data_IF_854790663674
#
_entry.id   IF_854790663674
#
_cell.length_a   1.000
_cell.length_b   1.000
_cell.length_c   1.000
_cell.angle_alpha   90.00
_cell.angle_beta   90.00
_cell.angle_gamma   90.00
#
_symmetry.space_group_name_H-M   'P 1'
#
loop_
_entity.id
_entity.type
_entity.pdbx_description
1 polymer ?
#
# COMPACT_ATOMS: atom_id res chain seq x y z
N UNK A 1 -10.42 14.09 45.10
CA UNK A 1 -9.47 14.29 44.58
C UNK A 1 -8.23 13.22 44.53
N UNK A 2 -8.11 12.37 43.71
CA UNK A 2 -7.90 12.74 42.05
C UNK A 2 -8.31 11.20 41.30
N UNK A 3 -8.77 11.53 40.74
CA UNK A 3 -9.26 10.03 39.68
C UNK A 3 -8.06 10.35 38.24
N UNK A 4 -6.99 9.68 38.51
CA UNK A 4 -6.43 9.41 37.60
C UNK A 4 -6.75 9.11 36.09
N UNK A 5 -7.24 10.38 35.20
CA UNK A 5 -7.26 10.43 33.57
C UNK A 5 -6.06 9.78 33.36
N UNK A 6 -6.02 8.66 33.04
CA UNK A 6 -4.67 7.96 32.20
C UNK A 6 -5.43 8.14 30.92
N UNK A 7 -5.46 9.53 29.76
CA UNK A 7 -5.51 9.41 28.66
C UNK A 7 -4.80 8.48 27.86
N UNK A 8 -4.48 7.50 27.88
CA UNK A 8 -3.86 6.20 27.05
C UNK A 8 -4.27 6.40 25.39
N UNK A 9 -3.39 7.11 24.92
CA UNK A 9 -2.89 7.22 23.54
C UNK A 9 -3.78 6.41 22.47
N UNK A 10 -4.37 7.09 21.29
CA UNK A 10 -5.46 6.48 20.73
C UNK A 10 -4.89 5.32 19.68
N UNK A 11 -3.85 4.76 19.79
CA UNK A 11 -2.90 3.84 18.93
C UNK A 11 -2.64 2.74 19.29
N UNK A 12 -3.89 1.99 19.39
CA UNK A 12 -3.53 0.51 19.71
C UNK A 12 -2.47 -0.23 19.02
N UNK A 13 -1.25 -0.08 19.73
CA UNK A 13 -0.33 -0.87 18.49
C UNK A 13 0.00 -2.34 19.25
N UNK A 14 -0.19 -3.18 18.70
CA UNK A 14 0.15 -5.15 18.66
C UNK A 14 1.38 -4.78 20.05
N UNK A 15 1.18 -5.46 20.72
CA UNK A 15 2.13 -6.24 21.55
C UNK A 15 3.57 -6.83 20.67
N UNK A 16 4.79 -6.46 20.97
CA UNK A 16 5.44 -7.63 20.35
C UNK A 16 5.63 -9.05 20.29
N UNK A 17 5.69 -9.69 19.28
CA UNK A 17 5.56 -11.04 19.75
C UNK A 17 6.41 -12.35 19.87
N UNK A 18 6.90 -12.60 21.29
CA UNK A 18 8.16 -13.07 21.51
C UNK A 18 8.75 -14.31 20.39
N UNK A 19 7.40 -15.16 19.97
CA UNK A 19 7.95 -15.77 18.43
C UNK A 19 9.00 -15.10 17.45
N UNK A 20 8.57 -13.89 17.33
CA UNK A 20 9.20 -13.03 16.65
C UNK A 20 10.78 -12.66 16.36
N UNK A 21 11.26 -12.81 17.45
CA UNK A 21 12.03 -12.38 18.31
C UNK A 21 12.93 -13.33 18.74
N UNK A 22 12.71 -14.41 19.17
CA UNK A 22 13.40 -15.87 19.73
C UNK A 22 13.52 -17.25 19.31
N UNK A 23 12.19 -17.11 18.11
CA UNK A 23 12.39 -17.97 17.31
C UNK A 23 12.99 -18.44 15.98
N UNK A 24 13.92 -18.61 15.27
CA UNK A 24 15.36 -18.78 14.47
C UNK A 24 14.22 -19.04 13.15
N UNK A 25 13.42 -20.33 13.18
CA UNK A 25 12.58 -20.66 12.02
C UNK A 25 11.67 -19.35 11.55
N UNK A 26 11.31 -18.37 12.38
CA UNK A 26 10.40 -17.34 12.12
C UNK A 26 11.28 -16.39 11.45
N UNK A 27 12.75 -16.08 11.95
CA UNK A 27 13.86 -15.22 11.21
C UNK A 27 14.00 -15.88 9.54
N UNK A 28 14.32 -17.20 9.84
CA UNK A 28 14.64 -17.55 8.13
C UNK A 28 13.47 -17.59 7.49
N UNK A 29 12.38 -17.87 7.80
CA UNK A 29 11.02 -17.90 7.13
C UNK A 29 11.17 -16.19 6.67
N UNK A 30 11.42 -14.77 7.06
CA UNK A 30 10.97 -13.93 6.98
C UNK A 30 12.07 -13.64 6.23
N UNK A 31 13.49 -13.86 6.57
CA UNK A 31 14.17 -13.34 5.37
C UNK A 31 14.34 -14.45 4.03
N UNK A 32 14.13 -15.30 3.82
CA UNK A 32 13.43 -16.30 2.59
C UNK A 32 12.55 -15.45 1.91
N UNK A 33 11.60 -14.77 2.16
CA UNK A 33 10.49 -14.81 2.07
C UNK A 33 11.01 -12.75 1.64
N UNK A 34 11.59 -11.98 2.06
CA UNK A 34 12.77 -10.68 1.50
C UNK A 34 13.06 -10.94 0.15
N UNK A 35 13.13 -11.67 -0.53
CA UNK A 35 13.81 -12.26 -1.92
C UNK A 35 12.74 -12.00 -2.97
N UNK A 36 11.49 -12.20 -2.47
CA UNK A 36 10.04 -11.86 -3.26
C UNK A 36 9.89 -10.48 -3.40
N UNK A 37 10.51 -9.82 -2.56
CA UNK A 37 9.94 -8.09 -2.61
C UNK A 37 10.85 -7.12 -3.28
N UNK A 38 12.33 -8.18 -3.47
CA UNK A 38 13.56 -6.99 -3.73
C UNK A 38 13.56 -6.75 -5.04
N UNK A 39 12.90 -5.19 -5.11
CA UNK A 39 13.09 -4.83 -7.27
C UNK A 39 14.53 -4.91 -7.36
N UNK A 40 13.75 -5.74 -8.75
CA UNK A 40 15.75 -5.97 -9.67
C UNK A 40 16.38 -4.84 -10.11
N UNK A 41 17.38 -4.44 -9.65
CA UNK A 41 17.97 -2.70 -9.41
C UNK A 41 18.60 -2.93 -10.86
N UNK A 42 18.38 -3.46 -12.27
CA UNK A 42 18.77 -3.60 -13.63
C UNK A 42 17.46 -2.76 -14.04
N UNK A 43 16.15 -2.81 -13.85
CA UNK A 43 14.71 -2.30 -14.72
C UNK A 43 14.72 -1.14 -15.56
N UNK A 44 15.25 -0.48 -15.09
CA UNK A 44 15.70 1.02 -16.08
C UNK A 44 16.52 0.55 -17.97
N UNK A 45 17.34 -0.52 -17.55
CA UNK A 45 17.83 -0.82 -18.65
C UNK A 45 17.34 -1.96 -19.45
N UNK A 46 16.76 -2.85 -18.71
CA UNK A 46 16.29 -4.58 -19.34
C UNK A 46 14.58 -4.38 -19.56
N UNK A 47 14.45 -3.44 -18.48
CA UNK A 47 12.44 -2.88 -19.59
C UNK A 47 11.93 -1.37 -19.25
N UNK A 48 12.99 -0.98 -19.02
CA UNK A 48 11.90 0.51 -18.70
C UNK A 48 12.68 1.43 -20.41
N UNK A 49 11.95 1.90 -21.29
CA UNK A 49 12.67 2.67 -22.26
C UNK A 49 12.73 4.08 -22.58
N UNK A 50 11.35 4.37 -21.60
CA UNK A 50 10.86 5.59 -21.57
C UNK A 50 11.03 6.48 -20.16
N UNK A 51 11.19 5.79 -19.27
CA UNK A 51 11.33 6.00 -17.58
C UNK A 51 12.49 5.93 -17.69
N UNK A 52 13.48 7.44 -16.88
CA UNK A 52 14.62 7.65 -16.78
C UNK A 52 14.46 8.04 -14.90
N UNK A 53 15.67 7.60 -14.59
CA UNK A 53 16.07 7.40 -13.01
C UNK A 53 15.83 9.05 -12.30
N UNK A 54 15.61 9.93 -12.89
CA UNK A 54 15.06 11.42 -12.78
C UNK A 54 13.41 11.25 -12.48
N UNK A 55 13.14 10.89 -13.90
CA UNK A 55 11.56 10.99 -13.52
C UNK A 55 10.82 10.01 -12.32
N UNK A 56 11.63 9.18 -12.03
CA UNK A 56 11.29 7.84 -10.47
C UNK A 56 11.75 9.54 -9.35
N UNK A 57 12.73 9.56 -9.36
CA UNK A 57 12.90 10.57 -8.33
C UNK A 57 12.21 11.86 -8.28
N UNK A 58 11.33 12.09 -9.16
CA UNK A 58 10.25 13.42 -9.55
C UNK A 58 9.18 12.49 -8.67
N UNK A 59 8.76 11.14 -9.03
CA UNK A 59 7.23 11.06 -8.91
C UNK A 59 7.75 10.85 -7.18
N UNK A 60 8.40 9.83 -6.74
CA UNK A 60 9.06 9.49 -5.33
C UNK A 60 9.30 11.10 -4.31
N UNK A 61 9.30 11.79 -4.98
CA UNK A 61 9.52 13.33 -4.25
C UNK A 61 7.67 14.14 -4.01
N UNK A 62 7.32 13.67 -5.29
CA UNK A 62 6.01 13.82 -4.99
C UNK A 62 4.93 12.97 -4.01
N UNK A 63 5.30 11.75 -4.10
CA UNK A 63 4.38 10.78 -3.70
C UNK A 63 4.83 11.06 -1.87
N UNK A 64 6.13 11.18 -1.55
CA UNK A 64 6.59 11.74 -0.22
C UNK A 64 5.76 12.97 0.70
N UNK A 65 5.57 13.73 -0.43
CA UNK A 65 4.61 15.24 -0.31
C UNK A 65 3.91 15.06 0.24
N UNK A 66 2.70 14.34 -0.50
CA UNK A 66 1.56 14.03 -0.47
C UNK A 66 1.49 13.11 1.10
N UNK A 67 2.40 11.97 1.28
CA UNK A 67 2.29 11.33 2.42
C UNK A 67 2.37 12.26 3.74
N UNK A 68 3.36 13.01 3.77
CA UNK A 68 3.62 14.27 4.80
C UNK A 68 2.33 15.02 4.84
N UNK A 69 1.72 16.02 3.78
CA UNK A 69 0.65 16.48 3.85
C UNK A 69 -0.62 15.94 4.72
N UNK A 70 -0.87 14.03 4.07
CA UNK A 70 -1.92 13.76 4.66
C UNK A 70 -1.75 13.05 5.97
N UNK A 71 -0.95 13.51 6.55
CA UNK A 71 -0.01 12.59 7.59
C UNK A 71 0.23 11.23 7.73
N UNK A 72 0.43 10.40 6.38
CA UNK A 72 0.57 8.80 6.40
C UNK A 72 1.03 8.76 7.15
N UNK A 73 0.85 7.38 7.81
CA UNK A 73 2.17 6.03 8.82
C UNK A 73 3.22 6.07 7.82
N UNK A 74 4.52 6.44 8.65
CA UNK A 74 5.67 6.23 8.07
C UNK A 74 6.05 4.95 7.23
N UNK A 75 5.29 3.75 7.18
CA UNK A 75 5.36 2.96 6.30
C UNK A 75 4.80 2.53 4.83
N UNK A 76 3.34 3.72 4.69
CA UNK A 76 3.08 4.14 3.85
C UNK A 76 3.95 4.19 2.33
N UNK A 77 4.50 5.29 2.71
CA UNK A 77 5.94 5.71 1.57
C UNK A 77 6.70 4.69 1.09
N UNK A 78 7.36 3.89 1.79
CA UNK A 78 8.35 3.02 1.62
C UNK A 78 7.53 2.01 0.90
N UNK A 79 6.59 1.24 1.42
CA UNK A 79 5.36 0.20 0.81
C UNK A 79 5.04 0.70 -0.46
N UNK A 80 4.43 2.05 -0.57
CA UNK A 80 4.11 2.75 -2.18
C UNK A 80 5.60 2.39 -3.46
N UNK A 81 6.65 3.15 -2.61
CA UNK A 81 7.63 3.14 -3.45
C UNK A 81 8.20 1.26 -3.85
N UNK A 82 7.94 0.19 -3.08
CA UNK A 82 8.02 -0.99 -3.32
C UNK A 82 7.39 -1.31 -4.52
N UNK A 83 6.38 -0.83 -4.14
CA UNK A 83 4.95 -0.95 -5.30
C UNK A 83 5.53 -0.85 -6.64
N UNK A 84 5.86 0.43 -6.61
CA UNK A 84 5.96 0.96 -7.64
C UNK A 84 7.43 0.34 -8.60
N UNK A 85 8.66 0.17 -7.44
CA UNK A 85 9.55 -0.28 -8.40
C UNK A 85 9.64 -1.92 -8.81
N UNK A 86 8.82 -2.38 -7.84
CA UNK A 86 8.24 -4.05 -8.68
C UNK A 86 7.57 -4.01 -9.94
N UNK A 87 6.37 -2.96 -10.05
CA UNK A 87 5.89 -2.64 -11.38
C UNK A 87 6.67 -2.35 -12.13
N UNK A 88 7.38 -1.33 -12.19
CA UNK A 88 7.92 -1.35 -12.97
C UNK A 88 9.35 -2.59 -13.46
N UNK A 89 9.76 -3.26 -12.34
CA UNK A 89 10.49 -4.40 -12.85
C UNK A 89 10.03 -5.46 -13.81
N UNK A 90 8.67 -5.19 -13.86
CA UNK A 90 7.97 -6.05 -14.73
C UNK A 90 7.41 -5.25 -16.25
N UNK A 91 6.82 -4.43 -16.01
CA UNK A 91 6.17 -3.87 -17.43
C UNK A 91 6.38 -2.67 -17.62
N UNK A 92 6.48 -2.61 -18.65
CA UNK A 92 7.21 -0.95 -19.71
C UNK A 92 6.66 -0.05 -19.59
N UNK A 93 6.34 0.94 -18.65
CA UNK A 93 5.54 1.94 -18.56
C UNK A 93 6.17 3.23 -19.38
N UNK A 94 5.28 4.14 -19.73
CA UNK A 94 5.36 5.46 -20.42
C UNK A 94 5.37 6.30 -19.04
N UNK A 95 6.43 7.52 -19.81
CA UNK A 95 6.58 8.73 -18.65
C UNK A 95 4.86 9.19 -18.40
N UNK A 96 3.91 9.30 -19.09
CA UNK A 96 2.60 10.23 -18.57
C UNK A 96 1.80 9.09 -17.88
N UNK A 97 1.83 7.65 -17.36
CA UNK A 97 1.29 6.68 -16.71
C UNK A 97 2.03 6.80 -15.03
N UNK A 98 3.41 7.48 -15.37
CA UNK A 98 4.03 7.39 -14.17
C UNK A 98 3.71 8.05 -12.51
N UNK A 99 2.90 8.97 -13.20
CA UNK A 99 2.26 10.02 -11.85
C UNK A 99 1.21 9.18 -11.62
N UNK A 100 -0.05 8.20 -12.44
CA UNK A 100 -0.86 7.44 -12.37
C UNK A 100 -0.44 6.30 -11.62
N UNK A 101 0.38 5.94 -11.66
CA UNK A 101 1.10 3.78 -11.43
C UNK A 101 1.64 4.83 -9.61
N UNK A 102 2.35 5.65 -9.49
CA UNK A 102 2.38 6.47 -8.17
C UNK A 102 1.34 6.94 -6.69
N UNK A 103 0.12 7.31 -7.76
CA UNK A 103 -0.95 7.80 -7.20
C UNK A 103 -1.73 5.96 -6.77
N UNK A 104 -1.69 5.25 -7.79
CA UNK A 104 -2.00 3.93 -7.33
C UNK A 104 -1.17 3.36 -6.26
N UNK A 105 -0.18 3.29 -6.37
CA UNK A 105 0.37 2.76 -5.44
C UNK A 105 0.70 3.05 -3.88
N UNK A 106 0.15 4.25 -3.77
CA UNK A 106 -0.09 5.15 -2.25
C UNK A 106 -1.10 4.71 -2.33
N UNK A 107 -2.11 4.46 -3.21
CA UNK A 107 -3.66 3.69 -2.79
C UNK A 107 -3.96 2.77 -2.55
N UNK A 108 -3.08 1.83 -2.76
CA UNK A 108 -3.04 0.34 -2.45
C UNK A 108 -1.79 0.00 -1.31
N UNK A 109 -0.97 1.07 -0.99
CA UNK A 109 -0.29 1.00 0.37
C UNK A 109 -0.92 1.82 1.72
N UNK A 110 -1.77 2.57 1.41
CA UNK A 110 -2.66 3.07 2.71
C UNK A 110 -3.67 2.51 3.24
N UNK A 111 -4.08 1.51 2.39
CA UNK A 111 -5.30 0.60 2.31
C UNK A 111 -4.86 -0.49 2.93
N UNK A 112 -3.33 -0.51 3.25
CA UNK A 112 -2.93 -1.88 4.29
C UNK A 112 -2.45 -1.33 5.19
N UNK A 113 -2.08 -0.01 5.61
CA UNK A 113 -1.52 0.52 6.47
C UNK A 113 -1.83 1.42 7.26
N UNK A 114 -3.03 2.08 6.54
CA UNK A 114 -3.44 3.14 7.81
C UNK A 114 -5.03 2.67 8.18
N UNK A 115 -5.04 2.95 9.21
CA UNK A 115 -6.87 2.77 9.96
C UNK A 115 -7.74 3.35 8.64
N UNK A 116 -7.48 4.70 8.52
CA UNK A 116 -8.34 5.50 7.79
C UNK A 116 -7.47 5.98 6.43
N UNK A 117 -7.36 4.76 4.94
CA UNK A 117 -6.63 4.99 4.35
C UNK A 117 -7.28 6.12 2.65
N UNK A 118 -6.37 6.43 2.33
CA UNK A 118 -6.50 8.02 1.20
C UNK A 118 -7.34 7.19 0.43
N UNK A 119 -8.73 8.16 -0.23
CA UNK A 119 -9.49 8.06 -0.98
C UNK A 119 -8.75 7.97 -2.24
N UNK A 120 -9.59 7.56 -2.75
CA UNK A 120 -9.24 7.74 -4.61
C UNK A 120 -9.54 9.43 -5.46
N UNK A 121 -10.73 9.69 -4.33
CA UNK A 121 -10.87 11.45 -5.09
C UNK A 121 -10.10 12.43 -4.46
N UNK A 122 -9.39 12.03 -3.37
CA UNK A 122 -8.49 12.85 -2.59
C UNK A 122 -7.42 12.68 -3.43
N UNK A 123 -6.24 11.35 -3.65
CA UNK A 123 -5.33 11.94 -4.79
C UNK A 123 -5.57 12.09 -6.02
N UNK A 124 -6.86 12.31 -6.68
CA UNK A 124 -7.12 12.70 -8.01
C UNK A 124 -6.77 14.75 -7.48
N UNK A 125 -7.14 14.72 -6.62
CA UNK A 125 -7.09 16.23 -6.25
C UNK A 125 -5.10 16.62 -6.01
N UNK A 126 -4.74 15.50 -5.43
CA UNK A 126 -3.26 15.81 -5.43
C UNK A 126 -2.63 15.55 -6.79
N UNK A 127 -3.36 15.04 -8.13
CA UNK A 127 -2.74 15.25 -9.88
C UNK A 127 -3.12 16.24 -10.25
N UNK A 128 -3.72 17.38 -9.20
CA UNK A 128 -4.74 18.24 -10.49
C UNK A 128 -5.70 17.67 -11.21
N UNK A 129 -6.69 17.11 -10.42
CA UNK A 129 -7.39 16.30 -11.57
C UNK A 129 -7.13 15.66 -12.56
N UNK A 130 -5.51 15.67 -12.65
CA UNK A 130 -5.72 15.29 -14.55
C UNK A 130 -5.64 13.03 -14.09
N UNK A 131 -5.81 12.65 -13.36
CA UNK A 131 -6.45 11.36 -13.48
C UNK A 131 -7.70 11.32 -12.95
N UNK A 132 -8.76 10.34 -13.43
CA UNK A 132 -9.77 10.15 -13.09
C UNK A 132 -10.00 9.25 -12.42
N UNK A 133 -10.71 9.02 -10.67
CA UNK A 133 -10.81 7.86 -9.77
C UNK A 133 -11.04 6.57 -10.35
N UNK A 134 -11.88 6.54 -11.95
CA UNK A 134 -12.11 5.17 -12.53
C UNK A 134 -10.62 4.39 -12.70
N UNK A 135 -10.22 5.89 -13.56
CA UNK A 135 -8.87 5.05 -13.93
C UNK A 135 -8.20 4.49 -12.70
N UNK A 136 -7.95 5.33 -11.79
CA UNK A 136 -6.62 4.45 -10.57
C UNK A 136 -7.51 2.83 -10.18
N UNK A 137 -8.39 3.43 -10.17
CA UNK A 137 -9.38 2.25 -9.33
C UNK A 137 -9.17 0.80 -10.76
N UNK A 138 -9.37 1.17 -11.58
CA UNK A 138 -8.83 0.53 -13.25
C UNK A 138 -7.62 0.24 -13.00
N UNK A 139 -6.44 0.10 -13.03
CA UNK A 139 -4.80 0.42 -12.57
C UNK A 139 -5.00 -0.24 -11.51
N UNK A 140 -5.14 0.14 -10.30
CA UNK A 140 -5.02 -0.81 -8.96
C UNK A 140 -5.56 -2.16 -9.26
N UNK A 141 -6.52 -3.01 -9.62
CA UNK A 141 -6.66 -4.17 -9.85
C UNK A 141 -5.60 -4.95 -10.49
N UNK A 142 -5.38 -4.19 -11.37
CA UNK A 142 -3.73 -4.53 -12.68
C UNK A 142 -2.98 -4.92 -11.69
N UNK A 143 -2.10 -3.55 -11.31
CA UNK A 143 -1.28 -3.25 -10.61
C UNK A 143 -1.40 -4.54 -9.19
N UNK A 144 -2.40 -4.62 -8.52
CA UNK A 144 -2.62 -5.64 -7.54
C UNK A 144 -1.97 -7.27 -7.92
N UNK A 145 -3.19 -7.31 -9.48
CA UNK A 145 -2.63 -8.39 -9.60
C UNK A 145 -1.12 -9.15 -10.17
N UNK A 146 -0.47 -8.06 -10.75
CA UNK A 146 0.86 -8.05 -11.45
C UNK A 146 2.13 -8.24 -10.03
N UNK A 147 1.66 -7.64 -8.94
CA UNK A 147 2.49 -7.85 -7.73
C UNK A 147 1.87 -8.43 -6.84
N UNK A 148 1.03 -8.86 -6.76
CA UNK A 148 0.15 -10.46 -5.77
C UNK A 148 0.55 -11.58 -6.82
N UNK A 149 0.83 -11.54 -7.87
CA UNK A 149 1.50 -13.31 -8.23
C UNK A 149 2.91 -12.98 -7.53
N UNK A 150 3.55 -12.43 -7.16
CA UNK A 150 4.77 -12.25 -5.93
C UNK A 150 4.57 -12.39 -4.76
N UNK A 151 3.29 -11.30 -4.46
CA UNK A 151 3.18 -11.03 -3.17
C UNK A 151 2.04 -12.27 -2.15
N UNK A 152 1.38 -13.12 -3.10
CA UNK A 152 0.37 -13.93 -2.34
C UNK A 152 0.70 -15.10 -1.46
N UNK A 153 2.42 -15.21 -1.53
CA UNK A 153 2.66 -16.27 -0.12
C UNK A 153 3.32 -15.62 1.09
N UNK A 154 3.23 -14.11 0.84
CA UNK A 154 3.63 -13.69 2.45
C UNK A 154 2.93 -12.35 2.55
N UNK A 155 2.29 -12.45 3.87
CA UNK A 155 1.21 -11.29 4.60
C UNK A 155 0.43 -11.14 3.79
N UNK A 156 -0.84 -12.28 3.28
CA UNK A 156 -2.14 -12.19 3.85
C UNK A 156 -2.29 -12.52 5.49
N UNK A 157 -2.60 -12.22 6.53
CA UNK A 157 -3.03 -12.65 7.41
C UNK A 157 -4.75 -12.23 7.17
N UNK A 158 -5.24 -13.34 7.13
CA UNK A 158 -6.66 -13.95 7.03
C UNK A 158 -7.77 -12.98 7.34
N UNK A 159 -8.35 -12.22 6.72
CA UNK A 159 -9.68 -11.39 7.64
C UNK A 159 -9.83 -10.18 6.99
N UNK A 160 -8.76 -9.55 5.50
CA UNK A 160 -9.77 -8.57 4.85
C UNK A 160 -10.11 -8.79 3.20
N UNK A 161 -11.08 -9.45 3.22
CA UNK A 161 -11.51 -9.88 1.47
C UNK A 161 -12.28 -8.68 1.30
N UNK A 162 -10.88 -7.74 0.43
CA UNK A 162 -11.22 -6.36 -0.24
C UNK A 162 -12.58 -6.82 -1.27
N UNK A 163 -13.71 -7.00 -0.83
CA UNK A 163 -14.80 -7.03 -2.20
C UNK A 163 -14.70 -5.46 -2.60
N UNK A 164 -14.81 -5.52 -3.80
CA UNK A 164 -15.31 -4.53 -4.57
C UNK A 164 -16.50 -5.00 -4.89
N UNK A 165 -17.62 -4.11 -4.34
CA UNK A 165 -18.99 -5.03 -4.73
C UNK A 165 -18.93 -3.54 -5.82
N UNK A 166 -19.69 -3.86 -6.77
CA UNK A 166 -19.81 -2.74 -7.94
C UNK A 166 -21.28 -2.89 -7.93
N UNK A 167 -22.10 -1.38 -7.23
CA UNK A 167 -23.50 -1.07 -6.45
C UNK A 167 -23.03 -0.04 -5.95
N UNK A 168 -23.76 1.28 -6.70
CA UNK A 168 -24.03 2.46 -5.96
C UNK A 168 -24.85 2.77 -5.11
N UNK A 169 -24.84 3.95 -4.08
CA UNK A 169 -25.00 4.88 -3.44
C UNK A 169 -24.06 3.75 -1.69
N UNK A 170 -23.55 5.18 -0.91
CA UNK A 170 -23.19 5.15 -0.17
C UNK A 170 -23.67 4.48 1.17
N UNK A 171 -23.08 3.22 1.73
CA UNK A 171 -22.99 2.88 2.75
C UNK A 171 -21.84 1.65 3.20
N UNK A 172 -21.12 2.10 3.90
CA UNK A 172 -20.32 1.14 4.09
C UNK A 172 -21.04 1.18 6.03
N UNK A 173 -21.51 -0.34 5.46
CA UNK A 173 -21.82 -1.11 6.81
C UNK A 173 -20.96 -1.85 7.32
N UNK A 174 -20.84 -1.74 8.28
CA UNK A 174 -19.79 -2.62 9.69
C UNK A 174 -20.47 -3.39 10.45
N UNK A 175 -20.99 -4.62 9.63
CA UNK A 175 -22.01 -5.91 10.22
C UNK A 175 -21.04 -6.53 11.47
N UNK A 176 -20.89 -6.53 12.37
CA UNK A 176 -20.83 -7.04 13.59
C UNK A 176 -21.16 -8.21 13.53
N UNK A 177 -20.31 -9.52 13.23
CA UNK A 177 -21.00 -10.52 13.71
C UNK A 177 -20.83 -10.79 15.00
N UNK A 178 -21.80 -10.57 16.01
CA UNK A 178 -22.22 -10.89 17.22
C UNK A 178 -21.59 -12.70 17.03
N UNK A 179 -20.39 -12.93 18.36
CA UNK A 179 -20.82 -14.27 18.67
C UNK A 179 -21.41 -14.93 19.28
N UNK A 180 -22.41 -15.37 18.83
CA UNK A 180 -23.56 -16.28 19.92
C UNK A 180 -22.59 -18.19 19.47
N UNK A 181 -21.86 -18.02 20.58
CA UNK A 181 -21.43 -19.43 20.80
C UNK A 181 -22.43 -20.19 21.63
N UNK A 182 -22.71 -21.76 21.24
CA UNK A 182 -23.50 -22.73 21.96
C UNK A 182 -23.15 -22.75 23.33
#
# INVERSE_FOLDING_TARGET
>A
MELLCCEVDPMRRALPDPNLLYDDRVLHNLLTIEERYLPQCSYFKCVQKDIQPFMRRMVATWMLEVCEEQKCEEEVFPLAMNYLDRFLAVVPTRKCHLQLLGAVCMFLASKLKETIPLTAEKLCIYTDNSIKPQELLFEAKDISKTIGKKCCEANFPSGKRIGVGAGGAGKVEVESCSSDST
#
